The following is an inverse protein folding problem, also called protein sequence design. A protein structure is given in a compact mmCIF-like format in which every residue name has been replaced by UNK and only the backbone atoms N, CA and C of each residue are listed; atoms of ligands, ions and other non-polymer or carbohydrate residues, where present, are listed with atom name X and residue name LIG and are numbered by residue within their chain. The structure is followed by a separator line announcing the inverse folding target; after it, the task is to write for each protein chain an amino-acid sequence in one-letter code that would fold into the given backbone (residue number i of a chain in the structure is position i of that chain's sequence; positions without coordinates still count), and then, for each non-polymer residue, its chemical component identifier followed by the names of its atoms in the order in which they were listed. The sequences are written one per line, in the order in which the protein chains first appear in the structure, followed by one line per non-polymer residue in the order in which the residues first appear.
data_IF_864969685385
#
_entry.id   IF_864969685385
#
_cell.length_a   1.000
_cell.length_b   1.000
_cell.length_c   1.000
_cell.angle_alpha   90.00
_cell.angle_beta   90.00
_cell.angle_gamma   90.00
#
_symmetry.space_group_name_H-M   'P 1'
#
loop_
_entity.id
_entity.type
_entity.pdbx_description
1 polymer ?
#
# COMPACT_ATOMS: atom_id res chain seq x y z
N UNK A 1 10.93 14.20 23.96
CA UNK A 1 10.00 14.42 23.38
C UNK A 1 10.78 14.47 21.73
N UNK A 2 10.52 14.05 20.63
CA UNK A 2 11.17 13.83 19.28
C UNK A 2 10.13 14.95 18.44
N UNK A 3 10.47 15.80 18.02
CA UNK A 3 9.69 16.58 16.93
C UNK A 3 10.29 16.67 15.32
N UNK A 4 9.78 15.94 14.53
CA UNK A 4 10.44 15.99 12.87
C UNK A 4 9.06 16.43 12.03
N UNK A 5 9.56 16.93 10.78
CA UNK A 5 8.84 17.65 9.32
C UNK A 5 7.88 16.29 9.46
N UNK A 6 7.00 16.42 8.44
CA UNK A 6 6.84 15.17 7.79
C UNK A 6 7.16 15.53 6.27
N UNK A 7 7.63 14.13 6.07
CA UNK A 7 8.12 13.73 4.93
C UNK A 7 7.59 12.53 3.72
N UNK A 8 8.04 12.00 2.45
CA UNK A 8 7.59 11.31 1.77
C UNK A 8 8.40 10.23 1.43
N UNK A 9 8.41 8.84 1.06
CA UNK A 9 9.28 8.29 -0.16
C UNK A 9 8.67 7.59 -1.01
N UNK A 10 8.84 7.65 -2.05
CA UNK A 10 8.31 6.70 -3.22
C UNK A 10 9.15 5.33 -3.14
N UNK A 11 8.73 4.57 -3.24
CA UNK A 11 9.46 3.30 -2.65
C UNK A 11 9.77 2.07 -4.16
N UNK A 12 10.52 2.97 -4.78
CA UNK A 12 10.45 2.49 -6.20
C UNK A 12 11.78 1.29 -6.24
N UNK A 13 13.04 1.38 -5.20
CA UNK A 13 13.98 0.23 -4.80
C UNK A 13 13.13 -0.80 -5.03
N UNK A 14 11.89 -0.81 -3.91
CA UNK A 14 10.96 -2.11 -3.85
C UNK A 14 10.15 -2.86 -5.53
N UNK A 15 10.46 -2.38 -6.66
CA UNK A 15 9.83 -2.23 -7.35
C UNK A 15 10.80 -3.14 -8.16
N UNK A 16 12.46 -3.15 -7.82
CA UNK A 16 13.16 -4.11 -8.78
C UNK A 16 13.54 -5.12 -7.41
N UNK A 17 13.17 -5.31 -6.42
CA UNK A 17 13.07 -6.55 -5.55
C UNK A 17 12.17 -7.51 -5.89
N UNK A 18 11.93 -8.78 -5.49
CA UNK A 18 10.94 -10.15 -5.59
C UNK A 18 9.83 -9.08 -5.18
N UNK A 19 9.04 -9.95 -5.50
CA UNK A 19 7.46 -9.51 -4.38
C UNK A 19 7.39 -10.08 -2.89
N UNK A 20 8.34 -11.00 -2.67
CA UNK A 20 8.06 -11.36 -1.59
C UNK A 20 8.94 -10.49 -0.67
N UNK A 21 10.32 -10.11 -1.16
CA UNK A 21 11.35 -9.07 -0.20
C UNK A 21 10.61 -7.50 -0.53
N UNK A 22 9.10 -7.15 -1.70
CA UNK A 22 8.94 -6.19 -0.95
C UNK A 22 7.70 -6.05 -0.06
N UNK A 23 7.25 -6.89 -0.21
CA UNK A 23 5.70 -7.72 1.25
C UNK A 23 6.37 -7.49 2.48
N UNK A 24 7.69 -8.20 2.26
CA UNK A 24 8.18 -8.24 3.40
C UNK A 24 8.60 -6.57 4.13
N UNK A 25 9.20 -6.31 3.39
CA UNK A 25 9.91 -4.83 3.49
C UNK A 25 8.11 -4.00 4.38
N UNK A 26 7.35 -4.05 3.39
CA UNK A 26 6.42 -2.96 3.51
C UNK A 26 5.75 -3.46 5.16
N UNK A 27 5.75 -5.24 5.02
CA UNK A 27 4.95 -5.76 6.24
C UNK A 27 5.76 -5.03 7.38
N UNK A 28 7.12 -5.32 7.29
CA UNK A 28 8.30 -5.06 8.80
C UNK A 28 8.38 -3.58 9.31
N UNK A 29 8.26 -2.57 7.97
CA UNK A 29 7.95 -0.91 8.43
C UNK A 29 6.45 -0.90 9.18
N UNK A 30 5.82 -1.44 9.01
CA UNK A 30 5.27 -0.84 9.90
C UNK A 30 4.42 -1.46 11.22
N UNK A 31 5.55 -2.47 11.47
CA UNK A 31 5.71 -3.18 12.81
C UNK A 31 6.94 -3.00 13.57
N UNK A 32 7.68 -2.15 12.60
CA UNK A 32 8.93 -1.77 13.20
C UNK A 32 9.81 -2.70 13.68
N UNK A 33 9.82 -3.25 12.59
CA UNK A 33 10.80 -4.88 12.87
C UNK A 33 11.69 -4.86 11.49
N UNK A 34 12.18 -3.80 11.04
CA UNK A 34 12.62 -3.82 9.97
C UNK A 34 14.36 -4.77 10.42
N UNK A 35 14.97 -4.58 11.41
CA UNK A 35 15.76 -5.21 11.84
C UNK A 35 15.94 -6.53 11.77
N UNK A 36 14.93 -7.25 11.52
CA UNK A 36 14.47 -8.63 11.09
C UNK A 36 15.22 -9.17 9.67
N UNK A 37 14.87 -8.06 8.64
CA UNK A 37 15.09 -8.47 6.88
C UNK A 37 16.35 -8.96 7.04
N UNK A 38 16.39 -10.51 6.56
CA UNK A 38 17.87 -10.99 6.28
C UNK A 38 17.81 -11.12 4.79
N UNK A 39 18.14 -11.66 4.16
CA UNK A 39 19.26 -12.56 2.62
C UNK A 39 17.83 -13.66 2.36
N UNK A 40 17.47 -14.56 3.82
CA UNK A 40 16.49 -15.38 4.03
C UNK A 40 14.91 -15.36 4.47
N UNK A 41 14.90 -13.91 4.79
CA UNK A 41 13.57 -14.01 5.62
C UNK A 41 12.61 -13.36 4.87
N UNK A 42 12.52 -13.28 3.63
CA UNK A 42 10.74 -13.23 2.81
C UNK A 42 10.60 -14.39 2.86
N UNK A 43 11.16 -15.60 2.20
CA UNK A 43 9.90 -16.63 2.18
C UNK A 43 9.25 -17.38 3.36
N UNK A 44 10.01 -17.64 4.68
CA UNK A 44 9.38 -17.74 6.24
C UNK A 44 7.98 -16.73 6.31
N UNK A 45 8.41 -15.53 5.96
CA UNK A 45 7.58 -14.12 6.46
C UNK A 45 6.27 -14.31 5.46
N UNK A 46 6.20 -14.60 4.47
CA UNK A 46 4.95 -14.99 3.38
C UNK A 46 4.25 -16.18 3.88
N UNK A 47 4.83 -17.42 4.35
CA UNK A 47 4.86 -18.40 4.67
C UNK A 47 4.13 -18.49 5.99
N UNK A 48 4.70 -17.53 6.90
CA UNK A 48 3.74 -16.85 8.00
C UNK A 48 2.62 -16.03 7.72
N UNK A 49 2.47 -15.24 7.10
CA UNK A 49 1.31 -14.42 6.72
C UNK A 49 0.31 -15.85 5.84
N UNK A 50 0.54 -16.67 4.67
CA UNK A 50 -0.53 -17.54 4.16
C UNK A 50 -1.36 -18.12 5.25
N UNK A 51 -0.69 -18.65 6.17
CA UNK A 51 -0.86 -19.76 7.38
C UNK A 51 -1.76 -19.01 8.34
N UNK A 52 -1.25 -17.59 9.06
CA UNK A 52 -2.40 -17.05 9.45
C UNK A 52 -3.52 -16.40 9.25
N UNK A 53 -3.60 -16.39 7.89
CA UNK A 53 -4.90 -15.91 6.99
C UNK A 53 -4.92 -13.89 7.05
N UNK A 54 -3.58 -13.57 7.54
CA UNK A 54 -3.36 -12.15 7.57
C UNK A 54 -2.80 -11.32 6.23
N UNK A 55 -4.02 -11.48 5.24
CA UNK A 55 -3.61 -11.29 4.10
C UNK A 55 -3.56 -10.31 3.36
N UNK A 56 -3.96 -9.27 4.03
CA UNK A 56 -3.55 -7.65 3.78
C UNK A 56 -2.27 -7.04 3.57
N UNK A 57 -1.30 -7.84 4.20
CA UNK A 57 -0.04 -7.39 3.51
C UNK A 57 0.39 -7.56 2.05
N UNK A 58 -0.52 -8.62 1.96
CA UNK A 58 -0.12 -9.19 0.60
C UNK A 58 -0.88 -8.01 -0.76
N UNK A 59 -1.10 -6.85 -0.26
CA UNK A 59 -1.59 -6.00 -1.07
C UNK A 59 -0.71 -5.51 -2.03
N UNK A 60 0.83 -5.13 -1.13
CA UNK A 60 1.72 -4.19 -1.45
C UNK A 60 2.24 -4.98 -2.41
N UNK A 61 1.80 -6.02 -3.39
CA UNK A 61 2.88 -6.62 -4.73
C UNK A 61 1.56 -6.41 -5.51
N UNK A 62 1.66 -5.85 -6.48
CA UNK A 62 0.19 -5.95 -7.90
C UNK A 62 0.98 -6.83 -8.84
N UNK A 63 0.52 -7.15 -9.67
CA UNK A 63 0.57 -7.90 -11.16
C UNK A 63 -0.26 -7.74 -12.10
N UNK A 64 0.22 -7.77 -13.36
CA UNK A 64 -0.54 -7.24 -14.69
C UNK A 64 -0.14 -7.97 -15.68
N UNK A 65 -1.42 -8.70 -15.86
CA UNK A 65 -2.16 -9.70 -17.07
C UNK A 65 -2.79 -9.61 -18.42
N UNK A 66 -1.74 -10.02 -19.26
CA UNK A 66 -2.58 -10.00 -20.84
C UNK A 66 -2.78 -11.20 -20.91
N UNK A 67 -4.21 -11.28 -20.89
CA UNK A 67 -5.02 -12.72 -20.82
C UNK A 67 -5.60 -12.90 -22.31
N UNK A 68 -5.19 -14.29 -23.23
CA UNK A 68 -6.21 -14.55 -24.04
C UNK A 68 -7.37 -15.17 -24.20
N UNK A 69 -8.33 -15.19 -24.96
CA UNK A 69 -9.57 -16.16 -24.68
C UNK A 69 -10.30 -16.69 -25.85
N UNK A 70 -10.25 -17.38 -26.47
CA UNK A 70 -10.71 -18.06 -27.76
C UNK A 70 -11.99 -17.91 -27.83
N UNK A 71 -13.23 -17.51 -26.84
CA UNK A 71 -14.46 -16.97 -26.30
C UNK A 71 -14.67 -16.64 -25.49
N UNK A 72 -15.91 -15.15 -26.04
CA UNK A 72 -16.34 -14.17 -24.96
C UNK A 72 -17.02 -15.07 -23.74
N UNK A 73 -17.27 -15.99 -24.02
CA UNK A 73 -17.87 -16.75 -23.20
C UNK A 73 -17.35 -16.97 -21.74
N UNK A 74 -16.12 -16.70 -22.00
CA UNK A 74 -15.21 -16.77 -20.93
C UNK A 74 -14.97 -15.62 -20.16
N UNK A 75 -15.22 -14.31 -20.88
CA UNK A 75 -15.00 -13.26 -20.26
C UNK A 75 -16.52 -12.71 -19.43
N UNK A 76 -17.28 -13.39 -20.21
CA UNK A 76 -18.47 -13.27 -19.51
C UNK A 76 -18.70 -13.62 -17.95
N UNK A 77 -18.37 -14.92 -18.09
CA UNK A 77 -18.30 -15.60 -17.01
C UNK A 77 -17.36 -15.20 -15.86
N UNK A 78 -15.95 -15.07 -16.34
CA UNK A 78 -15.41 -14.06 -15.49
C UNK A 78 -15.86 -12.36 -14.66
N UNK A 79 -16.55 -11.71 -15.52
CA UNK A 79 -17.25 -10.81 -15.25
C UNK A 79 -18.63 -10.50 -14.12
N UNK A 80 -19.13 -11.99 -14.27
CA UNK A 80 -20.45 -12.46 -13.86
C UNK A 80 -20.16 -12.65 -12.15
N UNK A 81 -18.75 -12.56 -11.62
CA UNK A 81 -18.64 -13.04 -10.32
C UNK A 81 -18.01 -11.50 -9.83
N UNK A 82 -18.34 -10.37 -10.24
CA UNK A 82 -17.94 -8.96 -10.19
C UNK A 82 -16.54 -9.18 -9.03
N UNK A 83 -15.48 -9.40 -10.14
CA UNK A 83 -13.67 -9.89 -8.88
C UNK A 83 -13.69 -8.37 -8.46
N UNK A 84 -13.38 -8.67 -7.37
CA UNK A 84 -13.47 -7.19 -6.16
C UNK A 84 -11.90 -7.03 -6.42
N UNK A 85 -11.59 -5.92 -6.55
CA UNK A 85 -10.05 -5.22 -6.37
C UNK A 85 -9.32 -5.79 -7.41
N UNK A 86 -9.62 -6.03 -8.75
CA UNK A 86 -8.95 -6.09 -10.05
C UNK A 86 -9.34 -5.04 -10.78
N UNK A 87 -8.26 -4.77 -11.33
CA UNK A 87 -8.49 -3.69 -12.56
C UNK A 87 -8.73 -4.52 -13.86
N UNK A 88 -9.31 -4.42 -14.89
CA UNK A 88 -9.67 -5.12 -16.44
C UNK A 88 -9.87 -3.62 -17.21
N UNK A 89 -9.09 -4.21 -18.69
CA UNK A 89 -9.25 -3.74 -19.75
C UNK A 89 -9.51 -3.94 -20.64
N UNK A 90 -9.91 -4.24 -21.72
CA UNK A 90 -10.07 -4.82 -23.31
C UNK A 90 -9.08 -4.32 -23.84
N UNK A 91 -8.01 -5.02 -24.53
CA UNK A 91 -7.34 -4.72 -25.28
C UNK A 91 -8.13 -4.81 -26.81
N UNK A 92 -8.46 -5.93 -27.07
CA UNK A 92 -9.14 -6.07 -28.48
C UNK A 92 -10.45 -7.09 -27.81
N UNK A 93 -11.29 -7.51 -28.86
CA UNK A 93 -12.39 -8.31 -28.68
C UNK A 93 -12.13 -10.14 -27.49
N UNK A 94 -10.86 -10.47 -27.82
CA UNK A 94 -10.22 -11.68 -27.04
C UNK A 94 -9.05 -11.20 -26.45
N UNK A 95 -8.59 -10.39 -26.57
CA UNK A 95 -7.02 -10.09 -25.57
C UNK A 95 -7.74 -8.87 -24.06
N UNK A 96 -7.65 -9.56 -23.06
CA UNK A 96 -7.90 -8.99 -21.82
C UNK A 96 -6.12 -8.23 -21.42
N UNK A 97 -6.26 -6.68 -20.47
CA UNK A 97 -5.28 -6.33 -20.04
C UNK A 97 -5.87 -6.93 -18.31
N UNK A 98 -5.30 -7.39 -17.41
CA UNK A 98 -5.49 -7.85 -16.11
C UNK A 98 -4.91 -7.42 -15.16
N UNK A 99 -4.95 -6.40 -14.22
CA UNK A 99 -4.33 -6.23 -13.03
C UNK A 99 -4.89 -6.37 -11.68
N UNK A 100 -3.69 -7.13 -10.63
CA UNK A 100 -4.50 -7.05 -9.39
C UNK A 100 -3.45 -7.57 -8.55
N UNK A 101 -3.57 -7.30 -6.90
CA UNK A 101 -2.87 -7.26 -5.96
C UNK A 101 -2.60 -8.89 -5.86
N UNK A 102 -1.55 -10.07 -5.18
CA UNK A 102 -1.40 -11.09 -4.77
C UNK A 102 -2.79 -11.41 -3.61
N UNK A 103 -3.10 -10.56 -2.93
CA UNK A 103 -4.36 -10.76 -2.38
C UNK A 103 -5.21 -10.78 -3.69
N UNK A 104 -5.90 -9.71 -3.83
CA UNK A 104 -6.96 -9.97 -4.65
C UNK A 104 -6.85 -11.52 -5.66
N UNK A 105 -5.87 -11.13 -6.33
CA UNK A 105 -5.78 -12.97 -7.10
C UNK A 105 -5.98 -14.14 -6.48
N UNK A 106 -5.77 -14.39 -5.09
CA UNK A 106 -5.41 -15.74 -4.53
C UNK A 106 -7.24 -15.54 -3.82
N UNK A 107 -7.96 -14.04 -3.54
CA UNK A 107 -9.11 -14.12 -3.33
C UNK A 107 -10.03 -14.79 -4.26
N UNK A 108 -9.74 -14.08 -5.58
CA UNK A 108 -10.41 -14.80 -6.64
C UNK A 108 -10.15 -16.07 -7.11
N UNK A 109 -9.23 -16.78 -6.61
CA UNK A 109 -8.30 -18.36 -7.19
C UNK A 109 -9.73 -18.90 -6.00
N UNK A 110 -9.72 -18.48 -4.65
CA UNK A 110 -9.87 -19.28 -4.07
C UNK A 110 -11.37 -19.08 -3.90
N UNK A 111 -12.06 -18.40 -3.76
CA UNK A 111 -13.01 -17.99 -4.02
C UNK A 111 -14.24 -18.16 -5.47
N UNK A 112 -13.82 -17.96 -6.55
CA UNK A 112 -13.93 -18.35 -7.73
C UNK A 112 -13.08 -19.35 -9.19
N UNK A 113 -12.50 -20.05 -8.40
CA UNK A 113 -11.31 -21.04 -9.20
C UNK A 113 -11.94 -22.05 -9.50
N UNK A 114 -13.32 -22.16 -9.87
CA UNK A 114 -13.87 -23.44 -10.75
C UNK A 114 -14.19 -22.60 -12.22
N UNK A 115 -13.73 -21.01 -12.67
CA UNK A 115 -14.24 -20.43 -13.56
C UNK A 115 -12.83 -20.33 -14.41
N UNK A 116 -12.86 -21.12 -15.76
CA UNK A 116 -11.60 -21.09 -16.76
C UNK A 116 -11.18 -20.21 -16.65
N UNK A 117 -11.17 -19.37 -17.10
CA UNK A 117 -10.27 -18.27 -17.10
C UNK A 117 -9.74 -17.56 -15.25
N UNK A 118 -10.52 -17.54 -14.19
CA UNK A 118 -9.68 -17.44 -13.41
C UNK A 118 -8.47 -19.04 -12.94
N UNK A 119 -9.37 -20.00 -12.91
CA UNK A 119 -8.24 -21.18 -12.76
C UNK A 119 -7.05 -21.32 -14.20
N UNK A 120 -7.03 -20.60 -15.40
CA UNK A 120 -6.16 -20.27 -15.87
C UNK A 120 -5.09 -19.76 -15.76
N UNK A 121 -5.88 -18.35 -14.74
CA UNK A 121 -4.61 -17.10 -14.27
C UNK A 121 -3.95 -17.43 -12.98
N UNK A 122 -4.99 -18.16 -11.92
CA UNK A 122 -3.88 -18.83 -10.81
C UNK A 122 -3.10 -19.90 -11.20
N UNK A 123 -3.15 -20.92 -12.09
CA UNK A 123 -3.04 -21.63 -12.32
C UNK A 123 -1.46 -20.91 -12.98
N UNK A 124 -1.36 -20.12 -14.10
CA UNK A 124 -0.08 -19.33 -14.59
C UNK A 124 0.77 -18.35 -13.35
N UNK A 125 0.26 -18.05 -12.21
CA UNK A 125 0.96 -17.69 -11.03
C UNK A 125 1.12 -18.55 -10.12
N UNK A 126 0.47 -19.92 -10.40
CA UNK A 126 0.77 -20.39 -9.43
C UNK A 126 2.61 -21.54 -9.64
N UNK A 127 2.31 -21.52 -10.80
CA UNK A 127 3.95 -21.86 -11.66
C UNK A 127 5.01 -20.41 -11.55
N UNK A 128 4.77 -19.63 -11.74
CA UNK A 128 5.41 -18.33 -11.73
C UNK A 128 5.82 -17.96 -10.32
N UNK A 129 4.63 -18.47 -9.21
CA UNK A 129 4.79 -17.41 -7.82
C UNK A 129 4.48 -18.33 -6.84
N UNK A 130 5.05 -19.41 -7.29
CA UNK A 130 4.75 -20.55 -6.34
C UNK A 130 4.72 -20.29 -4.62
N UNK A 131 5.40 -19.61 -4.22
CA UNK A 131 5.39 -19.31 -2.55
C UNK A 131 3.85 -18.35 -2.21
N UNK A 132 3.34 -17.82 -3.10
CA UNK A 132 2.18 -17.34 -3.02
C UNK A 132 1.06 -17.69 -2.98
N UNK A 133 0.91 -19.17 -3.92
CA UNK A 133 -0.40 -19.89 -3.93
C UNK A 133 -0.39 -21.20 -4.12
N UNK A 134 0.98 -21.88 -2.92
CA UNK A 134 1.04 -23.19 -2.29
C UNK A 134 -0.22 -23.83 -1.78
N UNK A 135 -0.95 -23.12 -1.33
CA UNK A 135 -1.77 -23.74 -0.57
C UNK A 135 -3.54 -23.59 -1.07
N UNK A 136 -3.25 -23.28 -2.19
CA UNK A 136 -4.51 -22.93 -3.67
C UNK A 136 -4.48 -24.23 -4.32
N UNK A 137 -3.63 -24.91 -4.23
CA UNK A 137 -3.22 -25.60 -5.74
C UNK A 137 -4.70 -26.61 -5.17
N UNK A 138 -5.34 -27.17 -6.41
CA UNK A 138 -6.56 -28.30 -6.17
C UNK A 138 -5.71 -29.48 -6.52
N UNK A 139 -6.67 -30.24 -5.94
CA UNK A 139 -6.24 -31.93 -5.91
C UNK A 139 -5.56 -32.66 -6.99
N UNK A 140 -5.79 -31.90 -8.21
CA UNK A 140 -5.94 -32.79 -9.42
C UNK A 140 -4.19 -31.70 -10.18
N UNK A 141 -3.58 -30.92 -9.05
CA UNK A 141 -2.50 -29.78 -9.53
C UNK A 141 -3.17 -28.69 -10.24
N UNK A 142 -2.54 -27.91 -10.84
CA UNK A 142 -3.09 -26.83 -11.76
C UNK A 142 -3.15 -27.42 -13.61
N UNK A 143 -3.82 -27.85 -13.91
CA UNK A 143 -4.00 -28.23 -14.96
C UNK A 143 -4.25 -27.15 -15.97
N UNK A 144 -4.11 -27.19 -17.38
CA UNK A 144 -3.86 -26.04 -18.18
C UNK A 144 -5.49 -25.77 -18.93
N UNK A 145 -5.76 -24.65 -19.08
CA UNK A 145 -7.21 -24.43 -19.31
C UNK A 145 -7.56 -24.25 -20.96
N UNK A 146 -7.80 -25.33 -21.46
CA UNK A 146 -7.79 -24.81 -23.50
C UNK A 146 -8.66 -23.34 -23.43
N UNK A 147 -8.07 -23.11 -24.29
CA UNK A 147 -8.37 -21.75 -24.87
C UNK A 147 -8.65 -20.55 -23.58
N UNK A 148 -7.46 -20.32 -22.85
CA UNK A 148 -7.22 -19.31 -22.17
C UNK A 148 -5.76 -19.47 -22.21
N UNK A 149 -4.86 -18.49 -22.15
CA UNK A 149 -3.47 -18.05 -22.89
C UNK A 149 -3.05 -17.04 -21.41
N UNK A 150 -2.73 -16.71 -20.92
CA UNK A 150 -2.14 -16.05 -19.52
C UNK A 150 -0.37 -15.73 -19.88
N UNK A 151 0.02 -14.42 -19.87
CA UNK A 151 1.16 -14.03 -19.48
C UNK A 151 1.37 -13.05 -18.88
N UNK A 152 2.13 -12.81 -18.29
CA UNK A 152 3.15 -11.87 -17.50
C UNK A 152 3.29 -10.57 -17.76
N UNK A 153 3.02 -9.19 -17.74
CA UNK A 153 3.75 -8.17 -18.32
C UNK A 153 4.71 -8.20 -16.92
N UNK A 154 5.96 -7.62 -17.09
CA UNK A 154 7.09 -6.65 -16.62
C UNK A 154 6.57 -5.78 -16.62
N UNK A 155 7.42 -4.91 -15.40
CA UNK A 155 7.06 -3.65 -15.29
C UNK A 155 7.85 -2.95 -16.27
N UNK A 156 8.86 -2.91 -17.00
CA UNK A 156 9.56 -1.71 -18.17
C UNK A 156 7.99 -2.12 -18.87
N UNK A 157 6.97 -3.50 -19.44
CA UNK A 157 6.30 -3.53 -20.30
C UNK A 157 5.09 -2.54 -19.65
N UNK A 158 4.46 -2.47 -18.25
CA UNK A 158 3.64 -2.02 -17.93
C UNK A 158 3.52 -0.35 -17.96
N UNK A 159 5.13 -0.44 -17.88
CA UNK A 159 5.50 1.57 -18.12
C UNK A 159 5.34 1.82 -19.08
N UNK A 160 5.33 0.97 -20.04
CA UNK A 160 5.31 1.11 -21.10
C UNK A 160 3.70 1.53 -22.16
N UNK A 161 2.97 0.87 -21.40
CA UNK A 161 1.42 1.05 -21.83
C UNK A 161 1.23 2.52 -22.35
N UNK A 162 0.04 2.80 -23.03
CA UNK A 162 -0.77 4.34 -23.18
C UNK A 162 -1.27 4.98 -22.10
N UNK A 163 -1.26 5.86 -22.05
CA UNK A 163 -1.35 6.86 -20.92
C UNK A 163 -2.57 6.35 -20.09
N UNK A 164 -3.48 6.15 -20.54
CA UNK A 164 -4.92 5.16 -20.03
C UNK A 164 -4.83 4.14 -19.43
N UNK A 165 -3.81 3.37 -20.25
CA UNK A 165 -3.69 2.05 -19.38
C UNK A 165 -2.56 2.39 -18.50
N UNK A 166 -1.79 2.61 -18.61
CA UNK A 166 -0.50 3.22 -17.42
C UNK A 166 -1.43 3.55 -16.53
N UNK A 167 -2.01 4.59 -15.93
CA UNK A 167 -2.75 4.89 -15.11
C UNK A 167 -3.69 3.97 -14.39
N UNK A 168 -4.62 3.31 -14.95
CA UNK A 168 -5.09 1.80 -14.48
C UNK A 168 -4.01 0.74 -13.73
N UNK A 169 -3.48 0.53 -14.77
CA UNK A 169 -2.38 -0.73 -14.54
C UNK A 169 -1.47 -0.25 -13.57
N UNK A 170 -0.35 0.40 -13.87
CA UNK A 170 0.43 0.97 -12.88
C UNK A 170 0.67 1.07 -11.11
N UNK A 171 0.73 0.49 -10.40
CA UNK A 171 0.87 0.81 -8.99
C UNK A 171 2.13 1.17 -8.18
N UNK A 172 1.80 2.15 -7.36
CA UNK A 172 2.95 2.39 -7.23
C UNK A 172 3.12 2.62 -5.60
N UNK A 173 3.98 2.18 -4.75
CA UNK A 173 3.87 2.65 -3.00
C UNK A 173 4.86 4.08 -2.44
N UNK A 174 4.02 4.27 -1.76
CA UNK A 174 4.68 5.51 -1.12
C UNK A 174 4.55 5.44 0.09
N UNK A 175 5.58 5.19 0.97
CA UNK A 175 5.81 5.34 2.31
C UNK A 175 5.54 7.22 2.76
N UNK A 176 4.81 7.52 3.87
CA UNK A 176 4.30 8.69 4.28
C UNK A 176 4.64 8.58 5.75
N UNK A 177 5.26 9.49 6.56
CA UNK A 177 5.83 10.06 7.70
C UNK A 177 5.06 11.16 7.66
N UNK A 178 4.04 11.43 8.89
CA UNK A 178 2.95 12.16 9.03
C UNK A 178 2.39 11.77 10.27
N UNK A 179 1.47 12.51 11.00
CA UNK A 179 0.84 12.97 11.86
C UNK A 179 -0.52 12.14 11.89
N UNK A 180 -1.05 11.42 13.33
CA UNK A 180 -2.58 10.66 13.26
C UNK A 180 -3.28 11.32 12.51
N UNK A 181 -4.22 12.81 12.90
CA UNK A 181 -4.87 13.20 11.82
C UNK A 181 -4.93 12.86 10.46
N UNK A 182 -3.95 13.41 9.78
CA UNK A 182 -3.73 13.34 8.13
C UNK A 182 -3.57 11.99 7.85
N UNK A 183 -3.18 10.99 8.59
CA UNK A 183 -3.55 9.27 8.25
C UNK A 183 -5.14 9.10 8.04
N UNK A 184 -5.55 9.67 9.18
CA UNK A 184 -7.41 9.29 9.35
C UNK A 184 -8.17 10.24 8.25
N UNK A 185 -7.18 10.90 7.65
CA UNK A 185 -7.98 11.68 6.55
C UNK A 185 -7.38 10.50 4.74
N UNK A 186 -6.18 10.28 5.08
CA UNK A 186 -5.72 9.30 4.39
C UNK A 186 -6.08 8.51 3.64
N UNK A 187 -6.67 7.63 4.97
CA UNK A 187 -7.43 6.34 4.61
C UNK A 187 -8.96 5.88 4.04
N UNK A 188 -9.19 7.35 4.05
CA UNK A 188 -10.69 7.84 3.59
C UNK A 188 -10.50 7.69 2.00
N UNK A 189 -9.49 7.56 0.89
CA UNK A 189 -9.48 6.74 -0.46
C UNK A 189 -9.30 5.77 -0.14
N UNK A 190 -10.65 5.05 -0.55
CA UNK A 190 -10.97 4.00 -0.34
C UNK A 190 -10.55 2.40 -1.25
N UNK A 191 -10.19 3.03 -2.68
CA UNK A 191 -9.83 2.13 -3.42
C UNK A 191 -7.89 2.17 -3.53
N UNK A 192 -7.41 1.93 -2.74
CA UNK A 192 -5.98 1.86 -2.27
C UNK A 192 -5.57 0.78 -0.88
N UNK A 193 -4.54 0.45 -1.12
CA UNK A 193 -4.06 -0.42 -0.16
C UNK A 193 -3.13 0.45 1.10
N UNK A 194 -3.38 -0.02 2.25
CA UNK A 194 -2.51 0.39 3.30
C UNK A 194 -2.01 -0.52 4.70
N UNK A 195 -0.30 0.13 4.89
CA UNK A 195 0.27 -0.44 6.01
C UNK A 195 0.08 0.69 6.87
N UNK A 196 -0.17 0.65 7.98
CA UNK A 196 0.11 1.76 8.84
C UNK A 196 1.02 1.32 10.34
N UNK A 197 2.19 2.22 10.71
CA UNK A 197 2.56 1.97 11.76
C UNK A 197 1.42 1.71 12.96
N UNK A 198 1.35 0.47 13.80
CA UNK A 198 0.80 0.23 14.98
C UNK A 198 1.22 0.31 15.79
N UNK A 199 0.31 1.39 16.98
CA UNK A 199 0.21 1.87 18.02
C UNK A 199 0.33 0.75 19.37
N UNK A 200 -0.31 -0.48 19.04
CA UNK A 200 -0.20 -1.53 19.73
C UNK A 200 1.04 -2.21 19.67
N UNK A 201 1.66 -2.39 18.70
CA UNK A 201 3.10 -3.30 18.95
C UNK A 201 4.10 -2.80 18.97
N UNK A 202 4.42 -1.75 18.06
CA UNK A 202 5.31 -0.49 18.59
C UNK A 202 5.18 0.09 19.83
N UNK A 203 6.25 -0.58 20.33
CA UNK A 203 6.43 -0.36 22.35
C UNK A 203 7.18 1.04 21.96
N UNK A 204 7.65 1.92 22.10
CA UNK A 204 8.27 2.98 22.27
C UNK A 204 9.19 3.28 23.69
N UNK A 205 8.71 2.47 24.30
CA UNK A 205 9.40 1.53 25.51
C UNK A 205 10.40 0.67 25.49
N UNK A 206 10.75 0.15 24.68
CA UNK A 206 12.00 -0.84 24.10
C UNK A 206 12.80 -0.22 23.65
N UNK A 207 13.84 -0.61 24.48
CA UNK A 207 15.17 0.76 24.50
C UNK A 207 15.47 1.03 22.56
N UNK A 208 14.80 0.27 21.52
CA UNK A 208 14.46 0.63 20.01
C UNK A 208 14.48 2.07 20.05
N UNK A 209 13.17 2.60 20.43
CA UNK A 209 12.86 4.11 20.38
C UNK A 209 13.44 5.40 21.40
N UNK A 210 14.54 4.71 22.14
CA UNK A 210 15.08 6.05 22.72
C UNK A 210 14.07 6.34 24.41
N UNK A 211 12.62 5.81 24.36
CA UNK A 211 12.25 6.01 25.33
C UNK A 211 11.32 7.23 25.31
N UNK A 212 11.10 7.84 24.19
CA UNK A 212 10.49 8.97 23.45
C UNK A 212 9.44 9.10 22.69
N UNK A 213 8.15 9.74 22.51
CA UNK A 213 7.60 9.79 21.87
C UNK A 213 7.92 10.82 21.07
N UNK A 214 7.40 10.44 19.15
CA UNK A 214 7.39 11.13 18.56
C UNK A 214 6.69 12.08 17.79
N UNK A 215 6.80 13.08 17.30
CA UNK A 215 5.65 14.20 17.00
C UNK A 215 6.02 15.02 15.86
N UNK A 216 5.35 14.82 14.64
CA UNK A 216 4.72 16.12 13.60
C UNK A 216 4.61 17.31 13.90
N UNK A 217 6.09 18.12 13.93
CA UNK A 217 5.46 19.48 13.73
C UNK A 217 4.74 20.37 13.12
N UNK A 218 3.45 20.86 14.26
CA UNK A 218 2.66 21.59 13.67
C UNK A 218 2.78 22.77 12.84
N UNK A 219 2.11 23.00 11.43
CA UNK A 219 2.59 24.18 11.00
C UNK A 219 1.58 25.20 10.95
N UNK A 220 1.07 25.12 11.25
CA UNK A 220 0.02 26.20 11.90
C UNK A 220 0.20 27.61 13.09
N UNK A 221 1.72 26.99 13.71
CA UNK A 221 2.24 28.04 14.64
C UNK A 221 3.80 27.80 14.36
N UNK A 222 4.66 29.39 14.01
CA UNK A 222 5.83 29.39 13.82
C UNK A 222 6.84 28.94 15.23
N UNK A 223 7.66 28.55 14.74
CA UNK A 223 8.51 27.91 16.01
C UNK A 223 8.93 28.88 16.66
N UNK A 224 8.85 28.43 18.24
CA UNK A 224 9.37 29.84 19.38
C UNK A 224 7.97 30.65 19.67
N UNK A 225 7.01 30.70 19.08
CA UNK A 225 5.39 31.33 19.35
C UNK A 225 4.90 31.12 20.33
N UNK A 226 3.78 31.58 20.91
CA UNK A 226 3.15 31.43 22.22
C UNK A 226 2.40 30.04 22.29
N UNK A 227 1.76 30.01 20.78
CA UNK A 227 0.75 28.88 20.37
C UNK A 227 1.64 27.41 20.25
N UNK A 228 3.02 27.79 19.75
CA UNK A 228 4.19 26.31 19.41
C UNK A 228 4.51 25.75 20.92
N UNK A 229 4.98 27.18 21.90
CA UNK A 229 4.68 26.71 23.15
C UNK A 229 4.08 26.25 23.66
N UNK A 230 2.95 26.54 24.02
CA UNK A 230 1.53 25.56 24.19
C UNK A 230 1.02 23.95 23.65
N UNK A 231 1.43 23.89 22.52
CA UNK A 231 1.47 22.66 21.91
C UNK A 231 2.54 22.22 22.06
N UNK A 232 4.02 22.42 22.37
CA UNK A 232 5.32 21.61 23.04
C UNK A 232 4.97 21.34 24.37
N UNK A 233 4.21 22.05 25.09
CA UNK A 233 3.74 21.53 26.40
C UNK A 233 2.96 20.95 26.24
N UNK A 234 2.00 20.39 25.89
CA UNK A 234 1.06 19.48 25.17
C UNK A 234 1.26 18.08 25.09
N UNK A 235 1.85 17.81 24.41
CA UNK A 235 3.19 16.71 23.76
C UNK A 235 4.07 16.42 24.79
N UNK A 236 4.87 17.11 25.72
CA UNK A 236 5.43 16.85 26.60
C UNK A 236 4.34 16.33 28.34
N UNK A 237 3.55 16.73 28.01
CA UNK A 237 2.74 16.20 29.27
C UNK A 237 2.01 14.89 28.84
N UNK A 238 1.73 14.93 27.91
CA UNK A 238 0.99 13.75 27.08
C UNK A 238 1.95 12.10 26.94
N UNK A 239 3.90 12.66 26.34
CA UNK A 239 3.98 11.75 26.82
C UNK A 239 4.71 11.13 28.30
N UNK A 240 4.90 11.83 29.03
CA UNK A 240 5.20 11.71 30.43
C UNK A 240 4.00 10.62 30.78
N UNK A 241 2.47 11.19 30.86
CA UNK A 241 1.45 10.67 30.91
C UNK A 241 1.47 9.05 30.37
N UNK A 242 1.51 9.14 29.26
CA UNK A 242 1.63 8.07 28.50
C UNK A 242 2.99 6.94 28.83
N UNK A 243 3.77 7.39 29.21
CA UNK A 243 4.97 6.24 29.56
C UNK A 243 4.50 5.81 31.15
N UNK A 244 3.36 7.00 32.14
CA UNK A 244 3.05 6.62 33.28
C UNK A 244 2.10 5.46 33.17
N UNK A 245 1.00 5.60 32.31
CA UNK A 245 0.09 4.52 32.08
C UNK A 245 1.00 2.89 31.49
N UNK A 246 1.93 3.29 30.84
CA UNK A 246 2.40 1.66 30.07
C UNK A 246 3.09 1.35 31.21
N UNK A 247 3.63 1.58 32.24
CA UNK A 247 4.26 0.75 33.42
C UNK A 247 3.13 -0.13 33.88
N UNK A 248 1.61 0.43 34.06
CA UNK A 248 0.70 -0.73 34.70
C UNK A 248 -0.20 -0.92 33.61
N UNK A 249 0.04 -0.47 32.34
CA UNK A 249 -0.87 -0.79 31.41
C UNK A 249 -0.53 -1.54 30.04
N UNK A 250 -1.75 -2.07 29.21
CA UNK A 250 -1.03 -2.63 27.94
C UNK A 250 -0.61 -1.22 27.36
N UNK A 251 -0.02 -1.55 26.02
CA UNK A 251 0.46 -0.60 25.24
C UNK A 251 -1.25 0.18 24.16
N UNK A 252 -2.38 -0.96 23.60
CA UNK A 252 -3.57 -1.10 23.40
C UNK A 252 -4.38 0.35 24.35
N UNK A 253 -4.23 0.17 26.17
CA UNK A 253 -4.73 0.94 27.06
C UNK A 253 -3.80 2.71 26.57
N UNK A 254 -2.81 2.18 26.99
CA UNK A 254 -1.82 3.55 27.22
C UNK A 254 -2.00 4.32 25.74
N UNK A 255 -1.98 3.89 25.02
CA UNK A 255 -1.72 4.88 23.76
C UNK A 255 -3.34 5.70 23.69
N UNK A 256 -4.14 5.50 24.07
CA UNK A 256 -5.37 6.36 24.71
C UNK A 256 -5.07 7.90 24.62
N UNK A 257 -4.16 8.44 25.25
CA UNK A 257 -3.82 9.82 25.81
C UNK A 257 -2.93 10.47 24.44
N UNK A 258 -2.25 9.41 23.69
CA UNK A 258 -1.63 9.87 22.56
C UNK A 258 -2.32 11.12 21.85
N UNK A 259 -2.21 12.34 21.18
CA UNK A 259 -2.54 12.87 20.22
C UNK A 259 -2.43 12.80 19.06
N UNK A 260 -3.56 13.80 17.89
CA UNK A 260 -3.73 13.71 16.52
C UNK A 260 -2.20 13.93 16.18
N UNK A 261 -1.13 14.87 17.13
CA UNK A 261 0.57 15.25 16.43
C UNK A 261 0.99 14.20 16.33
N UNK A 262 0.73 12.87 17.02
CA UNK A 262 1.80 11.81 17.40
C UNK A 262 2.24 11.39 15.37
N UNK A 263 3.40 11.09 15.38
CA UNK A 263 4.40 10.40 14.36
C UNK A 263 3.90 9.18 14.22
N UNK A 264 3.34 8.88 12.91
CA UNK A 264 2.89 7.75 12.27
C UNK A 264 3.66 7.48 11.06
N UNK A 265 3.49 6.34 10.42
CA UNK A 265 4.15 6.17 9.13
C UNK A 265 3.10 5.23 8.86
N UNK A 266 2.35 5.33 7.18
CA UNK A 266 2.11 4.59 6.91
C UNK A 266 2.36 4.65 5.00
N UNK A 267 2.15 3.34 4.37
CA UNK A 267 2.39 3.10 3.18
C UNK A 267 1.03 3.07 2.70
N UNK A 268 0.57 3.92 1.69
CA UNK A 268 -0.09 3.65 0.36
C UNK A 268 0.23 3.54 -1.01
N UNK A 269 -0.54 1.96 -1.02
CA UNK A 269 -0.16 1.58 -2.33
C UNK A 269 -1.14 1.70 -3.17
N UNK A 270 -1.07 2.32 -4.31
CA UNK A 270 -2.36 2.50 -5.43
C UNK A 270 -2.11 2.81 -7.31
N UNK A 271 -2.87 2.29 -7.65
CA UNK A 271 -2.29 3.09 -8.97
C UNK A 271 -2.30 4.33 -9.77
N UNK A 272 -1.72 4.70 -10.45
CA UNK A 272 -1.75 6.28 -10.81
C UNK A 272 -3.32 7.13 -10.99
N UNK A 273 -4.14 5.93 -11.45
CA UNK A 273 -5.32 6.57 -11.71
C UNK A 273 -5.50 7.00 -10.06
N UNK A 274 -5.83 6.36 -8.91
CA UNK A 274 -6.20 6.94 -7.25
C UNK A 274 -5.21 7.91 -7.10
N UNK A 275 -3.89 7.56 -7.41
CA UNK A 275 -3.04 8.47 -6.74
C UNK A 275 -3.63 9.92 -7.78
N UNK A 276 -3.77 10.31 -8.95
CA UNK A 276 -4.19 11.50 -9.44
C UNK A 276 -5.69 12.00 -8.77
N UNK A 277 -6.41 10.96 -8.51
CA UNK A 277 -7.15 11.40 -7.64
C UNK A 277 -7.31 11.84 -6.18
N UNK A 278 -6.00 11.30 -5.37
CA UNK A 278 -5.83 12.02 -4.46
C UNK A 278 -5.27 12.95 -4.31
N UNK A 279 -4.51 13.74 -5.39
CA UNK A 279 -3.62 14.86 -5.33
C UNK A 279 -4.79 16.06 -6.04
N UNK A 280 -5.72 15.43 -6.69
CA UNK A 280 -6.96 16.76 -7.14
C UNK A 280 -7.95 16.93 -5.43
N UNK A 281 -7.99 16.05 -4.68
CA UNK A 281 -8.55 15.94 -3.20
C UNK A 281 -7.13 17.02 -2.34
N UNK A 282 -6.02 16.34 -2.00
CA UNK A 282 -5.10 16.85 -1.00
C UNK A 282 -4.31 17.55 -1.63
N UNK A 283 -4.28 18.60 -2.89
CA UNK A 283 -3.78 20.20 -2.71
C UNK A 283 -4.56 20.93 -3.08
N UNK A 284 -5.38 21.24 -3.08
CA UNK A 284 -6.42 22.80 -3.21
C UNK A 284 -5.76 23.37 -1.83
N UNK A 285 -6.53 24.85 -1.94
CA UNK A 285 -6.15 25.08 -0.92
C UNK A 285 -6.84 25.25 0.23
N UNK A 286 -8.40 24.36 0.13
CA UNK A 286 -9.35 24.11 1.68
C UNK A 286 -8.86 22.74 2.07
N UNK A 287 -8.36 22.17 1.51
CA UNK A 287 -7.35 20.55 1.77
C UNK A 287 -6.70 21.14 3.09
N UNK A 288 -6.54 19.91 4.00
CA UNK A 288 -6.03 20.51 5.48
C UNK A 288 -4.61 20.78 5.09
N UNK A 289 -4.02 21.65 5.99
CA UNK A 289 -2.92 22.55 5.55
C UNK A 289 -1.61 21.16 5.45
N UNK A 290 -1.66 19.96 7.12
CA UNK A 290 -0.54 19.49 7.08
C UNK A 290 -0.39 17.82 6.14
N UNK A 291 -2.08 18.03 5.20
CA UNK A 291 -2.11 16.81 4.04
C UNK A 291 -1.14 18.05 3.43
N UNK A 292 -1.80 19.01 2.82
CA UNK A 292 -0.92 19.80 1.66
C UNK A 292 0.62 19.96 1.35
N UNK A 293 1.05 19.41 3.03
CA UNK A 293 3.02 19.88 3.50
C UNK A 293 3.25 18.56 2.32
N UNK A 294 2.46 17.54 2.64
CA UNK A 294 3.48 16.54 1.93
C UNK A 294 2.86 16.32 0.40
N UNK A 295 1.77 16.45 0.54
CA UNK A 295 0.60 15.83 -0.77
C UNK A 295 1.45 17.44 -2.07
N UNK A 296 1.45 17.98 -2.37
CA UNK A 296 2.12 18.92 -2.96
C UNK A 296 3.58 18.65 -3.72
N UNK A 297 4.72 18.42 -2.94
CA UNK A 297 5.95 18.20 -3.03
C UNK A 297 5.48 16.61 -3.61
N UNK A 298 4.88 15.88 -3.53
CA UNK A 298 4.50 14.22 -3.73
C UNK A 298 4.31 14.43 -4.71
N UNK A 299 3.55 14.97 -5.43
CA UNK A 299 2.27 15.21 -6.76
C UNK A 299 3.21 16.03 -7.69
N UNK A 300 4.48 16.92 -7.35
CA UNK A 300 5.48 17.37 -8.19
C UNK A 300 6.09 15.94 -8.53
N UNK A 301 6.93 15.00 -7.69
CA UNK A 301 7.80 13.61 -7.72
C UNK A 301 7.04 12.99 -8.94
N UNK A 302 5.30 12.69 -8.89
CA UNK A 302 4.50 12.06 -9.76
C UNK A 302 4.61 12.42 -11.14
N UNK A 303 4.49 13.98 -11.17
CA UNK A 303 4.47 14.54 -12.56
C UNK A 303 5.79 14.29 -13.28
N UNK A 304 6.93 14.32 -12.61
CA UNK A 304 8.23 14.34 -13.39
C UNK A 304 8.62 12.55 -13.34
N UNK A 305 8.08 11.49 -12.54
CA UNK A 305 8.17 10.31 -12.92
C UNK A 305 7.29 9.35 -13.95
N UNK A 306 6.23 10.08 -13.58
CA UNK A 306 5.13 9.55 -14.57
C UNK A 306 4.01 10.75 -15.57
N UNK A 307 5.27 11.39 -16.47
CA UNK A 307 4.53 12.68 -17.03
C UNK A 307 4.04 12.59 -18.12
N UNK A 308 3.56 11.12 -18.60
CA UNK A 308 2.29 10.52 -19.09
C UNK A 308 1.15 10.73 -18.94
N UNK A 309 0.76 10.37 -17.44
CA UNK A 309 -0.16 10.65 -16.77
C UNK A 309 -0.54 12.07 -16.24
N UNK A 310 0.95 12.53 -15.77
CA UNK A 310 0.51 13.70 -14.53
C UNK A 310 0.81 15.34 -15.34
N UNK A 311 1.27 15.13 -16.63
CA UNK A 311 2.01 16.20 -17.24
C UNK A 311 1.31 17.44 -16.91
N UNK A 312 -0.15 17.14 -17.71
CA UNK A 312 -1.87 18.09 -17.62
C UNK A 312 -2.08 18.29 -16.25
N UNK A 313 -2.25 17.52 -15.73
CA UNK A 313 -2.46 17.79 -14.01
C UNK A 313 -1.98 18.87 -13.47
N UNK A 314 -3.07 20.17 -13.32
CA UNK A 314 -2.96 21.01 -12.58
C UNK A 314 -3.11 20.88 -10.97
N UNK A 315 -2.02 21.18 -10.06
CA UNK A 315 -1.77 20.56 -8.89
C UNK A 315 -1.77 22.18 -8.58
N UNK A 316 -2.22 22.33 -7.51
CA UNK A 316 -1.98 23.70 -6.44
C UNK A 316 -0.35 23.81 -6.52
N UNK A 317 0.43 24.71 -6.86
CA UNK A 317 1.59 24.91 -6.59
C UNK A 317 2.11 25.24 -5.26
N UNK A 318 1.17 25.70 -4.52
CA UNK A 318 1.52 26.62 -3.07
C UNK A 318 0.01 26.87 -2.13
#
# INVERSE_FOLDING_TARGET
MKVIPASFQILEELDRQSLAVRIEACGRLCYKSEDKITEDSAEPFIKGIVKHGHNSVMEMAALTLRVEVDSESLVAQFLSVIPKYIQFDRLEKKVLLISGTIRAFRELARDHGKIKLIKGMAGYLAEMYPLFFFDLAPKRGWLPQDGVVVTGLSLTEVDGLSADLLAKHRHVAVRIITNRAVTHEIVRHRPCSYLQESQRYCRYADDKFGNEVTFIAPMFFSEGSKEYKLWEKAMLDTEKIYLKLLATSSPQAARTVLPNSCKTEIIVFANLLEWLHIFRLRTPKNAEPSMREVMIPLAKAFQERFPAVFADASFATE
#
